data_IF_769240813914
#
_entry.id   IF_769240813914
#
_cell.length_a   1.000
_cell.length_b   1.000
_cell.length_c   1.000
_cell.angle_alpha   90.00
_cell.angle_beta   90.00
_cell.angle_gamma   90.00
#
_symmetry.space_group_name_H-M   'P 1'
#
loop_
_entity.id
_entity.type
_entity.pdbx_description
1 polymer ?
#
# COMPACT_ATOMS: atom_id res chain seq x y z
N UNK A 1 21.06 -32.57 12.29
CA UNK A 1 20.86 -31.18 12.19
C UNK A 1 20.09 -30.80 11.23
N UNK A 2 22.20 -30.41 10.40
CA UNK A 2 21.67 -30.32 8.93
C UNK A 2 20.57 -30.45 8.08
N UNK A 3 20.28 -32.09 8.36
CA UNK A 3 19.12 -31.88 7.49
C UNK A 3 17.82 -31.62 7.83
N UNK A 4 17.45 -30.77 9.43
CA UNK A 4 16.59 -30.03 9.76
C UNK A 4 16.43 -28.56 9.10
N UNK A 5 17.98 -28.06 9.17
CA UNK A 5 18.24 -26.79 8.39
C UNK A 5 17.70 -26.71 6.44
N UNK A 6 18.29 -27.86 6.11
CA UNK A 6 17.46 -27.60 5.06
C UNK A 6 16.33 -28.15 4.67
N UNK A 7 15.53 -28.60 5.47
CA UNK A 7 13.77 -28.83 5.61
C UNK A 7 13.42 -27.57 5.78
N UNK A 8 13.58 -26.91 6.87
CA UNK A 8 13.13 -25.53 7.41
C UNK A 8 13.09 -24.89 5.91
N UNK A 9 14.60 -24.61 5.37
CA UNK A 9 15.02 -23.57 4.12
C UNK A 9 13.65 -24.03 3.07
N UNK A 10 13.75 -25.62 2.26
CA UNK A 10 13.14 -25.76 1.59
C UNK A 10 11.17 -25.68 1.41
N UNK A 11 10.82 -26.23 2.92
CA UNK A 11 9.86 -25.58 3.17
C UNK A 11 9.44 -24.26 3.19
N UNK A 12 10.26 -23.26 3.63
CA UNK A 12 10.05 -22.21 3.43
C UNK A 12 9.98 -21.10 1.89
N UNK A 13 10.63 -21.79 0.85
CA UNK A 13 11.12 -21.25 -0.25
C UNK A 13 9.88 -22.45 -1.48
N UNK A 14 9.26 -23.24 -0.79
CA UNK A 14 8.11 -23.67 -1.55
C UNK A 14 6.67 -23.02 -1.08
N UNK A 15 6.50 -22.57 0.31
CA UNK A 15 5.60 -21.75 0.71
C UNK A 15 6.00 -20.24 0.05
N UNK A 16 6.89 -19.76 -0.12
CA UNK A 16 7.51 -18.57 -0.43
C UNK A 16 6.56 -18.35 -2.34
N UNK A 17 6.98 -19.44 -3.05
CA UNK A 17 7.09 -19.48 -4.44
C UNK A 17 5.66 -19.49 -4.79
N UNK A 18 4.77 -20.61 -4.30
CA UNK A 18 3.05 -20.94 -3.82
C UNK A 18 2.57 -19.51 -3.80
N UNK A 19 2.63 -19.07 -3.04
CA UNK A 19 2.28 -17.32 -2.66
C UNK A 19 2.58 -16.31 -3.85
N UNK A 20 3.52 -16.48 -4.23
CA UNK A 20 4.26 -15.58 -5.46
C UNK A 20 2.80 -15.82 -6.75
N UNK A 21 3.21 -17.07 -7.23
CA UNK A 21 1.88 -17.24 -8.04
C UNK A 21 0.29 -17.20 -7.72
N UNK A 22 0.14 -17.17 -6.30
CA UNK A 22 -0.99 -16.90 -5.59
C UNK A 22 -1.45 -15.02 -6.04
N UNK A 23 -0.15 -14.42 -5.40
CA UNK A 23 -0.60 -12.70 -5.65
C UNK A 23 -0.57 -12.98 -7.36
N UNK A 24 0.37 -12.99 -8.21
CA UNK A 24 0.27 -13.02 -9.30
C UNK A 24 -1.05 -13.23 -10.49
N UNK A 25 -1.38 -14.26 -9.65
CA UNK A 25 -2.91 -15.20 -10.27
C UNK A 25 -4.31 -13.99 -10.37
N UNK A 26 -3.95 -13.00 -8.70
CA UNK A 26 -5.26 -12.22 -8.31
C UNK A 26 -4.73 -11.12 -9.30
N UNK A 27 -3.20 -10.67 -9.30
CA UNK A 27 -3.39 -9.06 -10.20
C UNK A 27 -3.99 -9.48 -12.14
N UNK A 28 -3.50 -10.69 -12.09
CA UNK A 28 -4.04 -10.99 -13.40
C UNK A 28 -5.42 -10.84 -13.60
N UNK A 29 -6.18 -11.53 -13.02
CA UNK A 29 -7.59 -11.86 -12.87
C UNK A 29 -8.40 -10.32 -12.75
N UNK A 30 -7.97 -9.22 -12.23
CA UNK A 30 -8.24 -8.01 -11.92
C UNK A 30 -7.89 -7.26 -13.15
N UNK A 31 -6.86 -7.40 -13.77
CA UNK A 31 -6.43 -6.92 -14.65
C UNK A 31 -6.96 -6.81 -16.10
N UNK A 32 -7.47 -8.25 -16.31
CA UNK A 32 -8.39 -8.72 -17.28
C UNK A 32 -9.88 -7.89 -16.99
N UNK A 33 -10.31 -8.02 -15.63
CA UNK A 33 -11.37 -7.51 -15.04
C UNK A 33 -11.69 -5.95 -15.19
N UNK A 34 -10.93 -5.38 -15.22
CA UNK A 34 -10.21 -4.07 -15.09
C UNK A 34 -11.72 -3.83 -16.50
N UNK A 35 -11.47 -4.38 -17.39
CA UNK A 35 -11.81 -3.87 -18.74
C UNK A 35 -13.43 -4.09 -18.94
N UNK A 36 -14.02 -4.66 -18.01
CA UNK A 36 -15.42 -4.78 -17.44
C UNK A 36 -15.88 -3.65 -16.77
N UNK A 37 -16.95 -3.39 -17.23
CA UNK A 37 -18.17 -2.07 -17.02
C UNK A 37 -18.39 -1.87 -15.56
N UNK A 38 -18.60 -3.52 -15.23
CA UNK A 38 -19.36 -3.28 -13.63
C UNK A 38 -18.27 -3.60 -12.32
N UNK A 39 -16.94 -3.60 -12.68
CA UNK A 39 -16.09 -3.41 -11.93
C UNK A 39 -16.15 -2.50 -10.81
N UNK A 40 -16.47 -2.65 -9.17
CA UNK A 40 -16.13 -1.66 -8.04
C UNK A 40 -15.13 -1.32 -7.68
N UNK A 41 -15.30 -0.21 -7.07
CA UNK A 41 -14.14 -0.15 -6.15
C UNK A 41 -14.10 -0.58 -4.95
N UNK A 42 -15.33 -1.79 -4.94
CA UNK A 42 -15.11 -2.48 -3.43
C UNK A 42 -14.39 -3.46 -3.98
N UNK A 43 -14.13 -4.00 -5.00
CA UNK A 43 -13.36 -5.43 -6.01
C UNK A 43 -12.03 -4.73 -5.70
N UNK A 44 -12.04 -3.39 -5.73
CA UNK A 44 -10.49 -3.14 -6.16
C UNK A 44 -9.64 -3.22 -4.49
N UNK A 45 -10.32 -2.87 -4.11
CA UNK A 45 -10.27 -3.02 -2.21
C UNK A 45 -10.04 -4.43 -1.35
N UNK A 46 -11.32 -5.55 -2.49
CA UNK A 46 -10.68 -6.70 -1.93
C UNK A 46 -9.94 -7.33 -2.24
N UNK A 47 -9.53 -7.05 -3.64
CA UNK A 47 -8.02 -7.38 -3.93
C UNK A 47 -7.14 -6.96 -3.22
N UNK A 48 -6.82 -5.28 -2.73
CA UNK A 48 -6.20 -5.13 -1.82
C UNK A 48 -5.69 -5.65 -0.60
N UNK A 49 -6.56 -6.55 -0.10
CA UNK A 49 -6.75 -7.02 1.28
C UNK A 49 -6.65 -7.90 1.12
N UNK A 50 -6.61 -9.03 0.28
CA UNK A 50 -5.90 -10.15 -0.33
C UNK A 50 -4.54 -10.42 -0.26
N UNK A 51 -4.03 -9.14 -1.00
CA UNK A 51 -2.54 -9.15 -1.10
C UNK A 51 -1.95 -8.98 -0.05
N UNK A 52 -2.44 -8.37 1.05
CA UNK A 52 -2.27 -7.61 2.28
C UNK A 52 -1.94 -8.64 3.33
N UNK A 53 -3.21 -9.35 3.13
CA UNK A 53 -3.37 -10.94 4.09
C UNK A 53 -2.46 -11.91 3.61
N UNK A 54 -1.83 -12.31 2.34
CA UNK A 54 -0.64 -13.13 1.37
C UNK A 54 0.47 -12.73 2.07
N UNK A 55 1.21 -11.10 2.13
CA UNK A 55 2.19 -10.37 2.79
C UNK A 55 1.98 -10.29 3.95
N UNK A 56 1.11 -10.58 4.79
CA UNK A 56 0.93 -10.84 6.39
C UNK A 56 1.46 -12.46 6.41
N UNK A 57 1.03 -13.32 5.84
CA UNK A 57 1.17 -14.47 5.91
C UNK A 57 2.48 -14.89 5.41
N UNK A 58 3.35 -14.81 4.53
CA UNK A 58 4.74 -14.74 4.68
C UNK A 58 5.70 -14.31 5.43
N UNK A 59 5.47 -12.73 6.20
CA UNK A 59 5.75 -11.87 7.09
C UNK A 59 5.72 -13.50 8.27
N UNK A 60 4.79 -13.85 8.47
CA UNK A 60 4.85 -14.89 9.40
C UNK A 60 5.77 -16.42 9.74
N UNK A 61 5.56 -16.70 7.87
CA UNK A 61 6.22 -18.06 7.44
C UNK A 61 7.99 -17.45 7.58
N UNK A 62 8.40 -17.08 7.22
CA UNK A 62 9.91 -16.08 7.48
C UNK A 62 9.74 -16.63 9.11
N UNK A 63 9.37 -15.44 9.90
CA UNK A 63 9.29 -15.37 11.51
C UNK A 63 9.31 -17.18 11.51
N UNK A 64 8.41 -18.26 11.37
CA UNK A 64 8.46 -19.28 12.18
C UNK A 64 9.90 -19.97 11.32
N UNK A 65 10.19 -19.67 10.46
CA UNK A 65 11.30 -20.31 9.81
C UNK A 65 12.21 -20.23 10.61
N UNK A 66 12.50 -18.59 11.13
CA UNK A 66 13.60 -17.97 11.77
C UNK A 66 13.60 -18.76 13.07
N UNK A 67 12.35 -18.97 13.57
CA UNK A 67 12.19 -19.39 14.95
C UNK A 67 12.67 -21.07 14.76
N UNK A 68 12.38 -21.56 14.05
CA UNK A 68 12.68 -23.40 13.40
C UNK A 68 14.45 -23.55 14.15
N UNK A 69 15.09 -22.34 13.19
CA UNK A 69 16.62 -22.31 12.63
C UNK A 69 17.26 -22.04 14.15
N UNK A 70 17.01 -21.24 14.76
CA UNK A 70 16.97 -20.92 16.29
C UNK A 70 17.16 -22.40 17.32
N UNK A 71 16.14 -23.09 17.63
CA UNK A 71 15.56 -24.02 18.19
C UNK A 71 16.67 -25.36 17.32
N UNK A 72 17.16 -25.17 16.25
CA UNK A 72 17.92 -26.23 15.35
C UNK A 72 19.60 -26.06 16.49
N UNK A 73 19.99 -24.48 16.40
CA UNK A 73 21.03 -24.09 16.53
C UNK A 73 20.78 -24.61 18.44
N UNK A 74 19.75 -24.00 19.10
CA UNK A 74 20.31 -24.17 20.52
C UNK A 74 20.06 -25.65 20.97
N UNK A 75 19.41 -26.69 19.96
CA UNK A 75 19.79 -27.98 20.49
C UNK A 75 20.94 -28.63 20.05
N UNK A 76 21.87 -27.89 19.19
CA UNK A 76 23.15 -28.52 18.55
C UNK A 76 24.15 -28.14 19.90
N UNK A 77 23.61 -26.60 20.57
CA UNK A 77 24.44 -25.80 21.53
C UNK A 77 24.06 -27.42 22.86
N UNK A 78 23.25 -27.57 23.36
CA UNK A 78 23.17 -28.58 24.13
C UNK A 78 23.87 -29.78 23.99
N UNK A 79 23.62 -30.52 22.82
CA UNK A 79 24.40 -31.49 22.02
C UNK A 79 26.00 -31.40 22.41
N UNK A 80 26.41 -30.32 21.84
CA UNK A 80 27.94 -30.24 21.95
C UNK A 80 28.22 -30.12 23.38
N UNK A 81 27.71 -29.48 24.12
CA UNK A 81 27.92 -29.25 26.00
C UNK A 81 28.27 -30.56 26.19
N UNK A 82 26.96 -31.49 26.08
CA UNK A 82 26.70 -33.09 26.44
C UNK A 82 28.35 -33.81 26.16
N UNK A 83 28.26 -33.39 25.19
CA UNK A 83 29.46 -34.52 24.35
C UNK A 83 30.94 -33.72 24.77
N UNK A 84 31.26 -32.34 25.17
CA UNK A 84 32.57 -31.81 25.55
C UNK A 84 32.82 -32.07 26.99
N UNK A 85 31.38 -32.13 27.72
CA UNK A 85 31.32 -32.69 29.08
C UNK A 85 31.70 -34.19 29.17
N UNK A 86 31.17 -35.04 27.81
CA UNK A 86 31.75 -36.73 28.23
C UNK A 86 33.38 -36.62 27.68
N UNK A 87 33.78 -35.62 27.30
CA UNK A 87 35.32 -36.25 26.74
C UNK A 87 36.03 -35.25 27.90
N UNK A 88 35.69 -34.42 28.16
CA UNK A 88 36.54 -33.81 29.39
C UNK A 88 36.42 -34.67 30.78
N UNK A 89 35.50 -35.67 31.11
CA UNK A 89 35.61 -36.59 31.93
C UNK A 89 36.50 -37.88 31.43
N UNK A 90 36.76 -38.19 30.67
CA UNK A 90 37.42 -39.15 29.62
C UNK A 90 38.81 -38.66 29.65
N UNK A 91 38.62 -37.78 29.43
CA UNK A 91 40.71 -37.17 29.11
C UNK A 91 41.31 -37.12 30.23
N UNK A 92 40.17 -36.79 31.19
CA UNK A 92 40.92 -37.04 33.08
C UNK A 92 41.24 -38.25 33.10
N UNK A 93 40.28 -38.89 32.72
CA UNK A 93 40.39 -40.34 33.26
C UNK A 93 41.57 -41.37 32.58
N UNK A 94 41.52 -41.01 30.79
CA UNK A 94 42.76 -41.74 30.54
C UNK A 94 43.96 -40.82 29.96
N UNK A 95 44.35 -39.85 29.97
CA UNK A 95 45.12 -38.78 29.56
C UNK A 95 46.47 -39.13 30.63
N UNK A 96 47.49 -39.00 30.77
CA UNK A 96 48.46 -38.88 31.27
C UNK A 96 49.04 -37.84 31.25
N UNK A 97 47.98 -36.12 31.28
CA UNK A 97 47.94 -35.02 31.07
C UNK A 97 47.77 -34.69 32.41
N UNK A 98 48.41 -33.27 33.14
CA UNK A 98 47.73 -33.12 34.04
C UNK A 98 46.24 -32.46 33.89
N UNK A 99 45.43 -32.77 35.01
CA UNK A 99 44.06 -32.29 34.85
C UNK A 99 43.86 -30.68 34.27
N UNK A 100 44.58 -29.81 34.77
CA UNK A 100 45.03 -28.25 34.49
C UNK A 100 44.86 -28.05 32.82
N UNK A 101 45.87 -28.99 32.05
CA UNK A 101 45.68 -28.92 30.72
C UNK A 101 44.84 -29.81 29.53
N UNK A 102 44.29 -30.67 30.58
CA UNK A 102 43.23 -31.49 29.92
C UNK A 102 42.11 -29.84 29.79
N UNK A 103 41.90 -29.64 30.67
CA UNK A 103 40.94 -27.70 30.71
C UNK A 103 41.45 -27.35 30.06
N UNK A 104 42.24 -26.72 29.84
CA UNK A 104 43.02 -25.96 28.79
C UNK A 104 42.45 -26.09 27.47
N UNK A 105 43.04 -27.97 27.26
CA UNK A 105 42.93 -27.83 25.64
C UNK A 105 40.98 -28.31 25.10
N UNK A 106 40.31 -28.69 26.27
CA UNK A 106 38.97 -28.77 26.17
C UNK A 106 38.21 -27.02 25.80
N UNK A 107 38.86 -25.74 26.51
CA UNK A 107 38.47 -24.54 26.88
C UNK A 107 38.69 -24.44 25.22
N UNK A 108 40.45 -23.91 24.98
CA UNK A 108 40.63 -23.93 23.40
C UNK A 108 39.43 -24.32 22.27
N UNK A 109 39.30 -25.89 22.33
CA UNK A 109 38.20 -26.46 21.67
C UNK A 109 36.82 -25.85 21.62
N UNK A 110 36.45 -25.94 22.91
CA UNK A 110 35.25 -25.04 22.98
C UNK A 110 35.10 -23.70 22.83
N UNK A 111 35.75 -23.07 22.68
CA UNK A 111 36.31 -21.71 21.86
C UNK A 111 35.64 -21.66 20.74
N UNK A 112 36.61 -22.29 20.07
CA UNK A 112 36.61 -22.26 18.75
C UNK A 112 34.96 -22.83 18.29
N UNK A 113 34.77 -23.86 18.44
CA UNK A 113 33.12 -24.27 18.14
C UNK A 113 32.34 -23.18 18.90
N UNK A 114 32.26 -22.07 19.71
CA UNK A 114 31.37 -20.99 20.26
C UNK A 114 31.35 -20.37 19.24
N UNK A 115 32.95 -19.85 18.64
CA UNK A 115 33.24 -18.93 17.44
C UNK A 115 32.24 -19.29 16.40
N UNK A 116 31.88 -20.50 15.73
CA UNK A 116 31.20 -21.17 14.95
C UNK A 116 29.48 -21.49 14.85
N UNK A 117 29.33 -21.52 16.29
CA UNK A 117 28.01 -21.52 16.98
C UNK A 117 27.52 -19.76 16.62
N UNK A 118 28.39 -18.79 16.83
CA UNK A 118 27.63 -17.80 16.57
C UNK A 118 28.34 -17.12 15.32
N UNK A 119 28.94 -17.62 14.71
CA UNK A 119 29.14 -17.46 13.13
C UNK A 119 27.30 -17.69 12.54
N UNK A 120 26.93 -18.99 12.94
CA UNK A 120 25.64 -19.42 12.70
C UNK A 120 24.58 -18.39 13.02
N UNK A 121 24.44 -18.09 14.10
CA UNK A 121 23.89 -17.17 14.28
C UNK A 121 23.51 -15.56 13.86
N UNK A 122 24.69 -15.50 13.80
CA UNK A 122 24.67 -13.72 12.92
C UNK A 122 24.20 -14.60 11.27
N UNK A 123 24.63 -15.60 10.63
CA UNK A 123 23.79 -16.14 9.68
C UNK A 123 22.49 -16.62 9.64
N UNK A 124 21.36 -16.92 10.35
CA UNK A 124 19.93 -16.50 11.10
C UNK A 124 19.84 -15.68 10.77
N UNK A 125 20.14 -14.12 11.66
CA UNK A 125 19.76 -13.61 11.44
C UNK A 125 20.06 -12.12 10.90
N UNK A 126 21.28 -12.23 10.06
CA UNK A 126 21.32 -12.04 8.46
C UNK A 126 20.46 -12.55 7.70
N UNK A 127 19.76 -13.88 7.47
CA UNK A 127 19.02 -14.31 6.62
C UNK A 127 17.54 -13.34 6.73
N UNK A 128 17.25 -13.75 7.92
CA UNK A 128 15.70 -13.29 8.44
C UNK A 128 16.06 -11.40 7.93
N UNK A 129 16.64 -10.75 7.83
CA UNK A 129 16.90 -9.52 7.90
C UNK A 129 16.49 -9.31 5.99
N UNK A 130 17.53 -10.00 5.30
CA UNK A 130 17.58 -10.29 4.14
C UNK A 130 16.12 -10.43 3.38
N UNK A 131 15.83 -11.76 3.87
CA UNK A 131 14.03 -11.78 3.54
C UNK A 131 13.08 -11.26 4.06
N UNK A 132 13.08 -10.49 5.11
CA UNK A 132 12.13 -9.57 5.62
C UNK A 132 11.94 -8.18 4.55
N UNK A 133 13.89 -7.81 3.81
CA UNK A 133 13.76 -6.77 2.91
C UNK A 133 13.36 -6.91 1.64
N UNK A 134 13.53 -8.33 1.37
CA UNK A 134 13.02 -8.64 0.18
C UNK A 134 11.43 -8.37 0.15
N UNK A 135 10.94 -9.17 1.19
CA UNK A 135 9.06 -8.77 1.16
C UNK A 135 8.78 -7.40 1.20
N UNK A 136 9.58 -6.73 2.11
CA UNK A 136 9.40 -5.19 2.06
C UNK A 136 9.35 -4.49 0.52
N UNK A 137 10.63 -4.88 0.03
CA UNK A 137 10.41 -4.26 -1.74
C UNK A 137 9.67 -4.75 -2.76
N UNK A 138 8.84 -6.17 -2.39
CA UNK A 138 7.68 -6.54 -3.31
C UNK A 138 7.05 -6.28 -2.88
N UNK A 139 6.60 -5.65 -1.39
CA UNK A 139 5.18 -5.00 -1.05
C UNK A 139 5.26 -3.79 -1.93
N UNK A 140 5.89 -2.86 -1.85
CA UNK A 140 6.39 -1.74 -2.70
C UNK A 140 6.16 -1.86 -3.98
N UNK A 141 6.34 -3.01 -5.00
CA UNK A 141 6.20 -3.51 -6.15
C UNK A 141 4.43 -3.73 -6.48
N UNK A 142 3.95 -4.64 -5.58
CA UNK A 142 2.62 -4.61 -5.34
C UNK A 142 1.52 -3.57 -5.21
N UNK A 143 1.99 -2.58 -4.04
CA UNK A 143 1.55 -1.45 -4.30
C UNK A 143 1.03 -0.60 -5.23
N UNK A 144 2.56 -0.29 -6.03
CA UNK A 144 2.52 0.35 -7.04
C UNK A 144 1.66 -0.22 -8.58
N UNK A 145 2.11 -1.11 -8.80
CA UNK A 145 1.15 -2.07 -9.66
C UNK A 145 -0.76 -1.69 -9.31
N UNK A 146 -1.09 -2.02 -7.35
CA UNK A 146 -2.32 -1.20 -7.31
C UNK A 146 -2.85 -0.39 -7.53
N UNK A 147 -1.89 0.44 -7.51
CA UNK A 147 -1.54 1.96 -7.94
C UNK A 147 -2.30 2.36 -9.14
N UNK A 148 -1.78 1.70 -10.17
CA UNK A 148 -1.77 2.15 -11.78
C UNK A 148 -3.15 1.11 -11.75
N UNK A 149 -3.72 0.18 -11.41
CA UNK A 149 -5.13 -0.44 -11.55
C UNK A 149 -6.05 0.79 -11.00
N UNK A 150 -5.27 1.12 -9.96
CA UNK A 150 -6.99 2.10 -9.45
C UNK A 150 -7.26 3.51 -10.34
N UNK A 151 -5.47 4.00 -11.07
CA UNK A 151 -5.67 4.60 -11.94
C UNK A 151 -6.22 4.66 -13.61
N UNK A 152 -5.94 2.83 -13.33
CA UNK A 152 -6.41 2.89 -15.22
C UNK A 152 -8.47 2.87 -14.71
N UNK A 153 -8.71 1.93 -13.59
CA UNK A 153 -10.22 2.28 -13.37
C UNK A 153 -10.74 3.72 -13.46
N UNK A 154 -10.03 4.46 -12.87
CA UNK A 154 -10.73 6.19 -12.64
C UNK A 154 -10.56 6.67 -14.17
N UNK A 155 -9.66 6.38 -14.90
CA UNK A 155 -9.84 6.54 -16.10
C UNK A 155 -10.75 6.45 -16.90
N UNK A 156 -11.18 4.81 -16.88
CA UNK A 156 -12.41 4.16 -17.52
C UNK A 156 -13.80 4.20 -17.35
N UNK A 157 -13.53 4.72 -15.62
CA UNK A 157 -15.47 5.17 -15.40
C UNK A 157 -15.45 6.65 -15.61
N UNK A 158 -14.29 7.88 -15.67
CA UNK A 158 -14.56 8.75 -16.27
C UNK A 158 -15.02 8.62 -17.72
N UNK A 159 -14.46 7.74 -18.77
CA UNK A 159 -14.53 7.82 -20.24
C UNK A 159 -16.10 7.18 -20.09
N UNK A 160 -16.17 6.32 -19.54
CA UNK A 160 -17.77 5.73 -19.63
C UNK A 160 -18.42 7.05 -19.50
N UNK A 161 -18.75 7.91 -18.08
CA UNK A 161 -19.59 9.28 -18.08
C UNK A 161 -19.63 9.83 -19.18
N UNK A 162 -18.31 10.07 -20.05
CA UNK A 162 -18.08 10.69 -20.91
C UNK A 162 -19.26 10.51 -21.84
N UNK A 163 -18.79 9.75 -22.29
CA UNK A 163 -19.71 8.55 -23.67
C UNK A 163 -21.15 8.89 -23.57
N UNK A 164 -21.46 7.94 -22.53
CA UNK A 164 -22.97 8.21 -21.63
C UNK A 164 -23.81 9.20 -22.29
N UNK A 165 -22.58 10.29 -21.36
CA UNK A 165 -23.29 11.93 -21.95
C UNK A 165 -23.33 12.03 -23.29
N UNK A 166 -21.81 11.77 -24.33
CA UNK A 166 -22.21 12.43 -25.52
C UNK A 166 -22.83 11.61 -26.40
N UNK A 167 -23.43 9.97 -25.95
CA UNK A 167 -25.11 9.44 -26.78
C UNK A 167 -26.11 10.10 -26.70
N UNK A 168 -25.73 10.89 -25.24
CA UNK A 168 -27.48 11.34 -24.79
C UNK A 168 -27.45 12.90 -25.88
N UNK A 169 -26.37 13.51 -25.96
CA UNK A 169 -26.12 14.81 -26.42
C UNK A 169 -26.61 14.73 -27.98
N UNK A 170 -26.39 13.47 -28.34
CA UNK A 170 -26.12 13.06 -29.94
C UNK A 170 -27.27 12.87 -30.13
N UNK A 171 -28.71 11.98 -29.45
CA UNK A 171 -29.66 11.77 -29.63
C UNK A 171 -30.44 13.08 -29.63
N UNK A 172 -30.00 13.65 -28.66
CA UNK A 172 -30.96 14.96 -28.71
C UNK A 172 -30.94 15.97 -29.78
N UNK A 173 -29.38 15.96 -30.21
CA UNK A 173 -29.11 16.77 -31.45
C UNK A 173 -29.62 16.30 -32.89
N UNK A 174 -30.29 15.24 -32.78
CA UNK A 174 -30.86 14.65 -34.08
C UNK A 174 -32.40 14.55 -33.75
N UNK A 175 -32.97 14.60 -32.65
CA UNK A 175 -34.66 14.76 -32.17
C UNK A 175 -34.47 16.23 -32.49
N UNK A 176 -33.93 17.28 -31.98
CA UNK A 176 -34.03 18.61 -32.74
C UNK A 176 -34.03 19.23 -34.10
N UNK A 177 -33.31 18.61 -34.85
CA UNK A 177 -33.05 18.78 -36.20
C UNK A 177 -34.55 18.25 -36.93
N UNK A 178 -35.22 17.17 -36.39
CA UNK A 178 -36.22 16.48 -36.45
C UNK A 178 -37.71 17.66 -36.28
N UNK A 179 -37.80 17.90 -34.63
CA UNK A 179 -38.37 18.83 -34.48
C UNK A 179 -38.60 20.04 -35.13
N UNK A 180 -37.44 20.45 -35.35
CA UNK A 180 -37.33 21.72 -36.40
C UNK A 180 -37.93 21.82 -37.12
N UNK A 181 -37.49 20.64 -38.03
CA UNK A 181 -37.77 20.48 -39.67
C UNK A 181 -38.96 20.27 -39.76
N UNK A 182 -40.18 19.70 -38.38
CA UNK A 182 -41.50 20.00 -38.63
C UNK A 182 -42.18 20.91 -38.32
N UNK A 183 -42.14 21.63 -37.66
CA UNK A 183 -41.94 23.06 -37.31
C UNK A 183 -42.27 24.02 -38.35
N UNK A 184 -41.06 24.11 -39.17
CA UNK A 184 -40.23 24.82 -40.32
C UNK A 184 -41.52 24.51 -41.69
N UNK A 185 -41.53 22.98 -41.62
CA UNK A 185 -42.92 22.17 -42.54
C UNK A 185 -44.01 22.93 -42.55
N UNK A 186 -44.76 22.88 -41.18
CA UNK A 186 -46.01 23.27 -40.73
C UNK A 186 -46.01 24.93 -40.93
N UNK A 187 -45.23 25.21 -40.73
CA UNK A 187 -45.19 27.21 -41.30
C UNK A 187 -45.12 27.47 -42.28
N UNK A 188 -44.23 26.43 -43.43
CA UNK A 188 -44.42 26.52 -44.99
C UNK A 188 -45.62 26.27 -45.28
N UNK A 189 -46.98 25.37 -44.88
CA UNK A 189 -47.80 24.87 -45.31
C UNK A 189 -49.20 26.19 -44.79
N UNK A 190 -48.27 26.93 -44.02
CA UNK A 190 -49.40 28.29 -43.80
C UNK A 190 -48.70 29.53 -44.15
N UNK A 191 -47.67 29.80 -44.47
CA UNK A 191 -47.43 30.52 -45.22
C UNK A 191 -47.69 30.54 -46.82
N UNK A 192 -47.58 29.26 -47.33
CA UNK A 192 -48.14 29.36 -49.03
C UNK A 192 -48.80 30.45 -49.08
N UNK A 193 -50.30 30.38 -48.30
CA UNK A 193 -51.57 30.53 -49.47
C UNK A 193 -51.78 32.12 -48.86
N UNK A 194 -51.36 32.25 -47.41
CA UNK A 194 -50.97 33.58 -47.32
C UNK A 194 -50.37 34.47 -48.00
N UNK A 195 -49.00 34.06 -48.83
CA UNK A 195 -48.39 34.53 -49.95
C UNK A 195 -49.35 34.89 -51.00
N UNK A 196 -50.17 33.85 -51.26
CA UNK A 196 -50.48 33.50 -52.34
C UNK A 196 -51.47 34.39 -52.47
N UNK A 197 -51.97 35.06 -51.19
CA UNK A 197 -53.50 36.04 -51.12
C UNK A 197 -52.92 37.39 -51.18
N UNK A 198 -51.41 37.21 -50.72
CA UNK A 198 -50.95 38.91 -50.84
C UNK A 198 -50.80 39.23 -52.06
N UNK A 199 -49.86 38.52 -52.39
CA UNK A 199 -49.71 38.41 -54.45
C UNK A 199 -50.86 38.88 -54.98
N UNK A 200 -51.95 38.24 -54.69
CA UNK A 200 -53.31 38.85 -55.42
C UNK A 200 -53.85 39.90 -54.97
N UNK A 201 -53.98 40.12 -53.88
CA UNK A 201 -54.53 41.60 -53.38
C UNK A 201 -52.86 42.42 -54.09
N UNK A 202 -51.78 42.87 -54.54
CA UNK A 202 -51.25 43.63 -54.86
C UNK A 202 -51.41 43.39 -56.52
N UNK A 203 -51.37 42.35 -56.80
CA UNK A 203 -52.09 42.13 -58.65
C UNK A 203 -53.35 43.43 -58.44
N UNK A 204 -53.62 43.41 -57.60
CA UNK A 204 -55.44 44.00 -57.58
C UNK A 204 -55.88 45.18 -57.68
N UNK A 205 -54.31 45.62 -57.47
CA UNK A 205 -54.16 47.07 -57.84
C UNK A 205 -54.15 47.41 -59.12
N UNK A 206 -53.99 46.58 -59.95
CA UNK A 206 -54.19 47.19 -61.24
C UNK A 206 -55.13 47.34 -61.85
N UNK A 207 -56.22 46.69 -61.50
CA UNK A 207 -57.57 47.25 -61.58
C UNK A 207 -58.01 48.19 -61.10
N UNK A 208 -57.89 49.01 -60.50
CA UNK A 208 -58.16 49.90 -59.74
C UNK A 208 -57.80 51.32 -60.97
N UNK A 209 -58.41 51.29 -62.09
CA UNK A 209 -58.47 51.99 -63.20
C UNK A 209 -59.95 52.94 -63.18
N UNK A 210 -59.87 54.10 -63.31
CA UNK A 210 -61.58 55.24 -63.78
C UNK A 210 -62.24 54.05 -64.81
N UNK A 211 -63.24 54.00 -63.96
CA UNK A 211 -64.53 54.56 -63.00
C UNK A 211 -64.85 53.76 -61.80
N UNK A 212 -63.70 52.48 -61.44
CA UNK A 212 -63.84 51.39 -60.20
C UNK A 212 -62.88 52.13 -59.66
N UNK A 213 -61.82 52.89 -59.41
CA UNK A 213 -61.26 53.87 -58.70
C UNK A 213 -61.44 55.07 -57.93
N UNK A 214 -62.25 54.68 -57.12
CA UNK A 214 -62.89 55.55 -55.92
C UNK A 214 -61.67 55.07 -54.44
N UNK A 215 -62.38 56.49 -53.85
CA UNK A 215 -61.32 56.24 -52.84
C UNK A 215 -61.49 55.65 -51.43
N UNK A 216 -62.93 55.08 -51.87
CA UNK A 216 -63.30 54.04 -50.67
C UNK A 216 -62.67 52.47 -51.32
N UNK A 217 -62.65 52.48 -52.65
CA UNK A 217 -62.10 51.46 -52.89
C UNK A 217 -60.51 50.95 -52.71
N UNK A 218 -60.08 52.25 -52.36
CA UNK A 218 -58.27 52.50 -52.32
C UNK A 218 -58.20 52.51 -50.86
N UNK A 219 -59.17 52.62 -50.00
CA UNK A 219 -58.80 52.90 -48.84
C UNK A 219 -59.30 50.78 -48.48
N UNK A 220 -60.25 50.00 -48.91
CA UNK A 220 -60.36 48.81 -48.46
C UNK A 220 -59.22 48.03 -49.27
N UNK A 221 -58.87 48.05 -50.23
CA UNK A 221 -57.85 47.92 -50.32
C UNK A 221 -56.27 47.73 -49.71
N UNK A 222 -56.29 48.87 -48.86
CA UNK A 222 -55.21 49.26 -48.31
C UNK A 222 -55.38 48.33 -46.71
N UNK A 223 -56.50 48.46 -46.11
CA UNK A 223 -57.17 48.21 -45.08
C UNK A 223 -56.78 46.41 -44.97
N UNK A 224 -57.21 46.14 -46.38
CA UNK A 224 -57.40 44.62 -46.51
C UNK A 224 -55.78 43.60 -46.95
N UNK A 225 -55.09 44.92 -47.30
CA UNK A 225 -53.40 44.84 -47.12
C UNK A 225 -52.65 44.63 -46.14
N UNK A 226 -53.13 45.40 -45.07
CA UNK A 226 -52.89 46.21 -43.56
C UNK A 226 -53.16 45.03 -42.82
N UNK A 227 -54.27 44.18 -42.72
CA UNK A 227 -55.03 43.47 -42.02
C UNK A 227 -54.37 41.86 -42.62
N UNK A 228 -54.09 41.92 -43.16
CA UNK A 228 -53.33 40.72 -43.95
C UNK A 228 -51.64 40.62 -43.29
N UNK A 229 -50.81 41.38 -43.56
CA UNK A 229 -50.03 41.95 -42.93
C UNK A 229 -49.89 41.72 -42.04
N UNK A 230 -50.94 42.22 -41.11
CA UNK A 230 -50.83 41.98 -39.78
C UNK A 230 -51.00 40.25 -39.28
N UNK A 231 -51.80 39.76 -40.23
CA UNK A 231 -51.91 38.08 -39.88
C UNK A 231 -50.81 37.75 -39.93
N UNK A 232 -50.04 37.80 -41.20
CA UNK A 232 -48.70 37.12 -41.19
C UNK A 232 -47.18 37.94 -40.01
N UNK A 233 -47.66 38.25 -39.37
CA UNK A 233 -46.57 39.12 -38.37
C UNK A 233 -46.74 38.61 -37.10
N UNK A 234 -48.40 38.16 -36.92
CA UNK A 234 -48.57 37.52 -36.17
C UNK A 234 -48.22 36.21 -35.63
N UNK A 235 -48.62 35.38 -36.67
CA UNK A 235 -48.07 34.11 -36.92
C UNK A 235 -46.83 33.57 -36.88
N UNK A 236 -45.94 34.91 -37.71
CA UNK A 236 -44.41 34.45 -38.15
C UNK A 236 -44.24 35.03 -36.20
N UNK A 237 -44.54 36.03 -35.10
CA UNK A 237 -44.10 36.07 -33.82
C UNK A 237 -44.60 34.66 -32.84
N UNK A 238 -45.52 33.93 -33.28
CA UNK A 238 -46.32 32.65 -32.60
C UNK A 238 -45.07 31.56 -33.59
N UNK A 239 -44.81 31.65 -34.60
CA UNK A 239 -44.09 30.55 -34.64
C UNK A 239 -42.44 30.61 -34.50
N UNK A 240 -41.89 31.87 -34.20
CA UNK A 240 -40.72 32.55 -33.29
C UNK A 240 -40.87 31.84 -31.94
N UNK A 241 -41.76 32.12 -31.07
CA UNK A 241 -42.04 31.79 -29.93
C UNK A 241 -41.81 30.15 -29.45
N UNK A 242 -42.72 29.63 -30.61
CA UNK A 242 -42.95 28.15 -30.49
C UNK A 242 -41.01 27.55 -30.82
N UNK A 243 -40.68 27.95 -31.58
CA UNK A 243 -38.80 27.72 -31.86
C UNK A 243 -37.96 27.67 -31.09
N UNK A 244 -38.48 29.02 -30.45
CA UNK A 244 -37.52 29.31 -29.06
C UNK A 244 -37.92 28.25 -27.51
N UNK A 245 -38.74 27.80 -27.76
CA UNK A 245 -39.33 27.18 -26.52
C UNK A 245 -38.90 25.83 -27.06
N UNK A 246 -39.11 25.25 -28.16
CA UNK A 246 -38.43 23.81 -28.41
C UNK A 246 -36.74 24.02 -27.94
N UNK A 247 -36.15 25.20 -28.60
CA UNK A 247 -34.75 25.08 -28.59
C UNK A 247 -34.31 25.69 -26.87
N UNK A 248 -35.17 26.32 -25.93
CA UNK A 248 -35.21 26.08 -24.20
C UNK A 248 -35.21 24.92 -24.37
N UNK A 249 -36.56 23.99 -24.12
CA UNK A 249 -36.52 22.64 -23.80
C UNK A 249 -35.57 21.76 -23.62
N UNK A 250 -34.89 21.84 -24.74
CA UNK A 250 -33.14 21.48 -25.42
C UNK A 250 -32.42 22.09 -24.23
N UNK A 251 -31.89 22.71 -24.24
CA UNK A 251 -30.84 23.15 -23.88
C UNK A 251 -31.17 23.23 -22.34
N UNK A 252 -32.19 23.62 -21.70
CA UNK A 252 -32.26 22.44 -20.36
C UNK A 252 -32.35 21.09 -19.93
N UNK A 253 -32.91 20.39 -20.97
CA UNK A 253 -32.71 18.62 -21.32
C UNK A 253 -30.85 18.75 -20.68
N UNK A 254 -30.25 18.97 -21.90
CA UNK A 254 -28.85 18.83 -22.23
C UNK A 254 -27.94 19.47 -20.72
N UNK A 255 -28.50 20.63 -19.89
CA UNK A 255 -28.19 20.86 -18.57
C UNK A 255 -28.13 20.06 -17.49
N UNK A 256 -29.45 19.37 -17.63
CA UNK A 256 -29.88 18.71 -16.79
C UNK A 256 -28.72 17.14 -16.48
N UNK A 257 -28.52 17.02 -17.63
CA UNK A 257 -28.02 15.65 -18.09
C UNK A 257 -26.31 15.82 -17.63
N UNK A 258 -25.97 16.92 -18.15
CA UNK A 258 -24.64 17.78 -17.89
C UNK A 258 -24.22 17.39 -16.36
N UNK A 259 -25.28 18.08 -15.37
CA UNK A 259 -25.06 18.25 -13.87
C UNK A 259 -25.59 16.70 -13.43
N UNK A 260 -25.88 15.65 -14.30
CA UNK A 260 -26.38 14.37 -13.16
C UNK A 260 -25.02 13.63 -13.94
N UNK A 261 -24.45 14.27 -15.13
CA UNK A 261 -22.80 13.66 -15.24
C UNK A 261 -21.64 13.67 -14.23
N UNK A 262 -22.14 15.16 -13.88
CA UNK A 262 -20.90 16.00 -12.71
C UNK A 262 -21.05 15.45 -11.67
N UNK A 263 -22.70 15.14 -10.98
CA UNK A 263 -22.68 14.55 -10.06
C UNK A 263 -22.44 13.35 -9.59
N UNK A 264 -22.22 12.23 -10.70
CA UNK A 264 -21.86 10.97 -10.57
C UNK A 264 -20.10 11.30 -10.70
N UNK A 265 -19.61 12.06 -11.39
CA UNK A 265 -18.26 12.08 -11.43
C UNK A 265 -17.96 12.10 -9.84
N UNK A 266 -18.21 13.38 -9.44
CA UNK A 266 -18.29 13.76 -7.94
C UNK A 266 -18.17 12.89 -7.47
N UNK A 267 -19.48 11.93 -6.95
CA UNK A 267 -19.24 10.49 -6.42
C UNK A 267 -18.59 9.64 -6.53
N UNK A 268 -17.96 9.46 -7.48
CA UNK A 268 -16.94 8.25 -7.73
C UNK A 268 -15.75 8.90 -7.05
N UNK A 269 -15.39 10.01 -7.06
CA UNK A 269 -14.31 10.80 -6.32
C UNK A 269 -14.70 10.99 -5.20
N UNK A 270 -15.24 11.86 -4.59
CA UNK A 270 -15.75 11.27 -3.04
C UNK A 270 -15.67 9.76 -2.45
N UNK A 271 -16.09 9.05 -2.99
CA UNK A 271 -16.32 7.72 -2.31
C UNK A 271 -14.21 7.21 -2.25
N UNK A 272 -14.18 7.52 -3.66
CA UNK A 272 -12.19 7.78 -3.62
C UNK A 272 -11.47 8.33 -2.17
N UNK A 273 -11.66 9.38 -2.05
CA UNK A 273 -11.12 10.23 -1.38
C UNK A 273 -11.43 9.83 -0.13
N UNK A 274 -12.52 9.23 0.24
CA UNK A 274 -12.56 8.64 1.51
C UNK A 274 -12.34 7.80 2.04
N UNK A 275 -11.87 6.84 0.72
CA UNK A 275 -10.88 5.46 0.79
C UNK A 275 -9.46 5.47 0.74
N UNK A 276 -8.83 6.71 0.49
CA UNK A 276 -7.37 6.96 0.55
C UNK A 276 -7.15 7.45 1.68
N UNK A 277 -8.23 8.60 2.35
CA UNK A 277 -8.44 9.25 3.85
C UNK A 277 -8.26 7.84 4.96
N UNK A 278 -8.95 7.04 4.28
CA UNK A 278 -8.86 5.94 5.58
C UNK A 278 -7.82 5.28 5.83
N UNK A 279 -7.22 4.66 4.34
CA UNK A 279 -5.91 4.16 3.93
C UNK A 279 -4.42 5.16 4.65
N UNK A 280 -4.42 6.33 4.85
CA UNK A 280 -3.56 7.37 4.98
C UNK A 280 -3.96 7.82 6.85
N UNK A 281 -5.13 7.02 7.16
CA UNK A 281 -5.25 7.27 8.55
C UNK A 281 -4.72 5.96 9.19
N UNK A 282 -4.86 4.67 8.50
CA UNK A 282 -4.21 3.50 8.97
C UNK A 282 -2.74 4.03 9.05
N UNK A 283 -2.40 3.90 7.74
CA UNK A 283 -0.78 4.05 7.84
C UNK A 283 -0.45 4.87 8.68
N UNK A 284 -0.46 6.33 9.64
CA UNK A 284 -0.33 7.38 10.41
C UNK A 284 -0.46 5.95 11.53
N UNK A 285 -1.25 5.81 11.73
CA UNK A 285 -1.54 4.89 13.08
C UNK A 285 -0.31 3.78 13.21
N UNK A 286 -0.15 3.22 12.25
CA UNK A 286 1.13 1.93 11.58
C UNK A 286 2.42 2.65 12.10
N UNK A 287 2.80 3.99 11.62
CA UNK A 287 3.90 4.50 11.72
C UNK A 287 4.19 4.97 13.29
N UNK A 288 3.17 5.43 14.02
CA UNK A 288 3.24 5.76 15.55
C UNK A 288 3.50 4.67 16.00
N UNK A 289 2.61 3.46 15.79
CA UNK A 289 2.77 2.10 16.52
C UNK A 289 4.54 1.86 16.78
N UNK A 290 5.02 2.23 15.09
CA UNK A 290 6.52 1.75 14.95
C UNK A 290 7.11 2.74 15.95
N UNK A 291 7.31 3.60 16.04
CA UNK A 291 8.02 4.35 16.09
C UNK A 291 7.66 4.81 17.95
N UNK A 292 6.78 3.98 18.85
CA UNK A 292 6.46 3.47 19.90
C UNK A 292 7.36 2.09 20.07
N UNK A 293 7.21 1.56 19.65
CA UNK A 293 7.94 -0.14 19.63
C UNK A 293 9.39 0.82 19.21
N UNK A 294 9.96 1.06 18.62
CA UNK A 294 11.54 1.11 18.40
C UNK A 294 11.70 2.19 19.84
N UNK A 295 11.26 3.03 19.89
CA UNK A 295 11.74 3.80 21.49
C UNK A 295 11.76 2.77 22.20
N UNK A 296 10.68 2.54 22.69
CA UNK A 296 10.73 1.18 23.85
C UNK A 296 12.12 -0.10 23.35
N UNK A 297 11.64 -0.54 22.52
CA UNK A 297 13.10 -1.46 22.24
C UNK A 297 14.32 -0.96 22.36
N UNK A 298 14.50 0.68 21.93
CA UNK A 298 15.73 1.09 22.03
C UNK A 298 16.25 1.60 23.88
N UNK A 299 14.86 2.26 24.60
CA UNK A 299 15.34 1.80 25.86
C UNK A 299 15.89 0.45 26.52
N UNK A 300 15.03 -0.62 26.25
CA UNK A 300 15.74 -2.16 26.42
C UNK A 300 17.14 -2.24 26.49
N UNK A 301 17.25 -1.72 25.24
CA UNK A 301 19.15 -2.48 24.79
C UNK A 301 19.56 -1.01 25.77
N UNK A 302 19.19 -0.03 26.04
CA UNK A 302 20.02 0.60 26.73
C UNK A 302 20.03 0.41 28.12
N UNK A 303 19.01 -0.53 28.77
CA UNK A 303 18.58 -0.45 30.24
C UNK A 303 20.07 -2.19 29.77
N UNK A 304 19.33 -2.83 28.88
CA UNK A 304 20.72 -4.29 28.84
C UNK A 304 21.96 -4.04 28.83
N UNK A 305 22.43 -3.16 28.52
CA UNK A 305 23.69 -2.11 28.37
C UNK A 305 24.37 -1.76 29.32
N UNK A 306 23.38 -1.32 30.45
CA UNK A 306 23.96 -1.13 31.92
C UNK A 306 23.95 -2.28 32.59
N UNK A 307 23.19 -3.42 32.80
CA UNK A 307 23.60 -4.38 33.44
C UNK A 307 24.59 -5.05 33.14
N UNK A 308 24.90 -4.84 31.43
CA UNK A 308 26.48 -6.15 31.29
C UNK A 308 27.39 -4.68 31.36
N UNK A 309 27.54 -3.58 31.66
CA UNK A 309 28.54 -3.20 31.75
C UNK A 309 28.72 -3.02 33.50
N UNK A 310 27.83 -2.68 34.28
CA UNK A 310 27.26 -3.13 35.84
C UNK A 310 28.03 -4.46 35.89
N UNK A 311 27.58 -5.39 35.55
CA UNK A 311 28.00 -6.87 35.18
C UNK A 311 30.12 -7.06 35.43
N UNK A 312 30.18 -6.68 34.18
CA UNK A 312 31.43 -6.26 33.90
C UNK A 312 32.49 -5.72 34.59
N UNK A 313 31.70 -4.10 34.85
CA UNK A 313 32.92 -3.80 36.31
C UNK A 313 32.89 -4.34 36.88
N UNK A 314 31.91 -5.04 38.23
CA UNK A 314 31.98 -6.00 39.44
C UNK A 314 32.80 -7.04 38.64
N UNK A 315 32.85 -7.84 37.98
CA UNK A 315 33.64 -8.89 37.93
C UNK A 315 35.03 -8.37 37.77
N UNK A 316 35.75 -7.09 37.04
CA UNK A 316 37.11 -6.53 37.05
C UNK A 316 37.70 -6.81 38.55
N UNK A 317 36.28 -5.63 38.89
CA UNK A 317 36.92 -4.87 40.03
C UNK A 317 36.80 -6.64 41.13
N UNK A 318 36.28 -7.46 41.22
CA UNK A 318 36.35 -8.70 41.79
C UNK A 318 37.86 -9.59 41.55
N UNK A 319 37.68 -9.26 40.17
CA UNK A 319 38.90 -9.90 39.71
C UNK A 319 40.46 -9.48 40.37
N UNK A 320 40.56 -8.10 40.34
CA UNK A 320 41.93 -7.01 40.86
C UNK A 320 41.67 -6.99 42.72
N UNK A 321 40.64 -7.57 43.17
CA UNK A 321 40.98 -7.73 44.14
C UNK A 321 41.00 -9.11 44.83
N UNK A 322 40.84 -9.93 44.26
CA UNK A 322 41.44 -11.38 44.13
C UNK A 322 43.11 -11.00 43.47
N UNK A 323 43.76 -10.31 42.92
CA UNK A 323 44.92 -10.01 42.23
C UNK A 323 46.00 -9.47 43.43
N UNK A 324 44.81 -8.27 44.02
CA UNK A 324 45.78 -7.46 44.46
C UNK A 324 46.14 -8.20 46.08
N UNK A 325 44.88 -9.35 46.73
CA UNK A 325 45.30 -10.17 47.54
C UNK A 325 46.40 -11.22 47.21
N UNK A 326 46.54 -11.81 46.28
CA UNK A 326 47.41 -12.98 45.96
C UNK A 326 49.06 -12.05 45.67
N UNK A 327 48.90 -10.69 45.73
CA UNK A 327 50.58 -9.48 44.91
C UNK A 327 50.57 -9.41 46.88
N UNK A 328 49.85 -9.20 47.71
CA UNK A 328 49.83 -8.92 49.23
C UNK A 328 50.63 -10.51 49.65
N UNK A 329 50.10 -11.52 49.30
CA UNK A 329 50.54 -12.97 50.10
C UNK A 329 51.77 -12.70 49.46
N UNK A 330 52.19 -13.02 47.98
CA UNK A 330 53.47 -13.09 47.64
C UNK A 330 54.14 -11.84 48.12
N UNK A 331 54.30 -10.85 48.14
CA UNK A 331 55.28 -10.01 48.73
C UNK A 331 55.40 -10.50 50.08
N UNK A 332 54.52 -10.80 51.08
CA UNK A 332 54.60 -11.25 52.24
C UNK A 332 55.60 -12.90 52.57
N UNK A 333 55.09 -13.30 51.70
CA UNK A 333 55.93 -14.53 51.00
C UNK A 333 57.31 -14.47 51.06
N UNK A 334 58.12 -13.43 50.26
CA UNK A 334 59.14 -12.91 50.14
C UNK A 334 59.83 -12.34 51.20
N UNK A 335 59.04 -11.52 52.06
CA UNK A 335 59.77 -10.89 53.62
C UNK A 335 59.89 -11.95 54.69
N UNK A 336 59.31 -12.89 54.56
CA UNK A 336 59.44 -13.81 55.18
C UNK A 336 60.94 -15.14 55.55
N UNK A 337 61.35 -15.00 56.95
CA UNK A 337 62.52 -15.68 56.70
C UNK A 337 62.90 -16.80 57.68
N UNK A 338 61.71 -17.36 58.37
CA UNK A 338 61.72 -18.57 58.32
C UNK A 338 60.90 -19.82 57.81
N UNK A 339 61.60 -21.10 58.05
CA UNK A 339 60.94 -22.23 57.25
C UNK A 339 59.52 -22.27 57.59
N UNK A 340 58.91 -21.91 58.78
CA UNK A 340 57.49 -22.26 59.56
C UNK A 340 56.51 -21.26 58.77
N UNK A 341 57.29 -19.64 58.99
CA UNK A 341 55.94 -19.07 58.56
C UNK A 341 55.96 -18.90 57.21
N UNK A 342 57.40 -19.38 55.89
CA UNK A 342 57.11 -19.28 54.76
C UNK A 342 56.04 -20.67 54.16
N UNK A 343 56.15 -21.74 55.06
CA UNK A 343 55.08 -22.74 54.81
C UNK A 343 53.76 -22.44 54.82
N UNK A 344 53.28 -21.22 55.70
CA UNK A 344 52.11 -21.04 56.00
C UNK A 344 51.95 -20.21 55.31
N UNK A 345 52.50 -19.31 54.95
CA UNK A 345 52.43 -18.36 53.65
C UNK A 345 52.16 -18.58 52.01
N UNK A 346 52.93 -19.81 52.16
CA UNK A 346 52.88 -20.54 50.70
C UNK A 346 51.46 -21.38 50.31
N UNK A 347 50.87 -21.96 52.18
CA UNK A 347 49.62 -22.39 51.55
C UNK A 347 48.52 -21.54 51.79
N UNK A 348 48.83 -20.18 52.02
CA UNK A 348 47.58 -19.18 51.58
C UNK A 348 47.90 -19.11 50.38
N UNK A 349 49.16 -18.57 49.66
CA UNK A 349 48.73 -18.77 48.21
C UNK A 349 48.29 -19.61 47.31
N UNK A 350 48.19 -20.99 48.00
CA UNK A 350 48.06 -21.70 46.68
C UNK A 350 46.72 -22.05 47.07
N UNK A 351 46.23 -21.70 48.39
CA UNK A 351 44.52 -21.54 48.45
C UNK A 351 43.69 -20.73 47.68
N UNK A 352 44.70 -19.14 47.99
CA UNK A 352 43.76 -18.01 46.76
C UNK A 352 43.84 -17.67 45.45
N UNK A 353 45.41 -19.09 44.70
CA UNK A 353 45.67 -19.28 43.46
C UNK A 353 44.61 -20.48 43.07
N UNK A 354 43.54 -21.13 43.94
CA UNK A 354 43.01 -22.24 43.81
C UNK A 354 41.49 -21.35 43.77
N UNK A 355 41.09 -20.26 44.16
CA UNK A 355 39.69 -20.04 44.62
C UNK A 355 39.77 -18.52 43.20
N UNK A 356 41.35 -18.51 42.45
CA UNK A 356 41.17 -17.68 41.41
C UNK A 356 40.96 -18.34 40.20
N UNK A 357 41.45 -20.13 40.31
CA UNK A 357 41.09 -21.21 39.56
C UNK A 357 39.39 -21.42 39.47
N UNK A 358 38.63 -21.37 40.19
CA UNK A 358 37.68 -21.95 40.72
C UNK A 358 36.52 -20.80 40.54
N UNK A 359 36.65 -19.71 40.21
CA UNK A 359 35.71 -17.95 40.01
C UNK A 359 35.92 -18.31 38.96
#
# INVERSE_FOLDING_TARGET
MEALVMAAGMSLQEKICESDGKTDLLFQKYEERSNNINFTVTALNDLWDEVVQESRSRRQYIGDTEKTLLEVEERRTQRIAEVLRKFTALLKDICFLMPSDVHRFIHKEAMMINQAMLANHRAIAKLSLNLMEAELKREGSQRLRWQDLVKAWKSQQKEMIIEEFREILEGERDGISGRIKTETDLLMDVYKPLNDKRLQLLCSVSDLVPPTCTKTAVIEWYDSLQALNKQIDHIGSQFLEKLRNVQDEVIHRCMREAEKSQESLQAVSRKMDAHINRLFRLAKKSVHLWESLQTGLSGQEETLQKLLDSCRQRHNAENQAKEADLDIILDTLRQESTAEQLRVVLGKAEAALHDIESG
#
